data_IF_314145726279
#
_entry.id   IF_314145726279
#
_cell.length_a   1.000
_cell.length_b   1.000
_cell.length_c   1.000
_cell.angle_alpha   90.00
_cell.angle_beta   90.00
_cell.angle_gamma   90.00
#
_symmetry.space_group_name_H-M   'P 1'
#
loop_
_entity.id
_entity.type
_entity.pdbx_description
1 polymer ?
#
# COMPACT_ATOMS: atom_id res chain seq x y z
N UNK A 1 -27.65 -55.98 13.24
CA UNK A 1 -27.55 -53.94 13.56
C UNK A 1 -27.35 -54.24 14.98
N UNK A 2 -26.32 -53.44 15.33
CA UNK A 2 -26.28 -52.16 16.50
C UNK A 2 -24.52 -51.86 16.17
N UNK A 3 -24.58 -50.31 16.33
CA UNK A 3 -24.00 -49.43 15.64
C UNK A 3 -22.84 -49.31 16.34
N UNK A 4 -21.38 -49.31 15.54
CA UNK A 4 -20.34 -48.83 15.68
C UNK A 4 -19.86 -47.52 15.48
N UNK A 5 -20.70 -46.59 16.81
CA UNK A 5 -19.85 -45.31 16.85
C UNK A 5 -19.73 -44.98 18.93
N UNK A 6 -18.49 -44.29 18.47
CA UNK A 6 -17.95 -43.70 19.34
C UNK A 6 -16.23 -43.82 19.64
N UNK A 7 -16.12 -42.62 19.67
CA UNK A 7 -14.73 -42.15 20.04
C UNK A 7 -13.90 -41.18 19.20
N UNK A 8 -14.65 -40.45 18.13
CA UNK A 8 -13.94 -39.20 17.35
C UNK A 8 -14.65 -38.41 18.20
N UNK A 9 -15.88 -38.34 18.40
CA UNK A 9 -16.73 -36.78 18.95
C UNK A 9 -16.09 -36.45 20.55
N UNK A 10 -15.80 -36.64 21.36
CA UNK A 10 -15.26 -36.65 22.67
C UNK A 10 -13.61 -35.94 22.14
N UNK A 11 -12.93 -36.16 21.82
CA UNK A 11 -11.34 -35.58 21.12
C UNK A 11 -11.77 -34.27 20.84
N UNK A 12 -12.35 -33.97 19.86
CA UNK A 12 -12.59 -32.79 18.77
C UNK A 12 -13.49 -31.82 19.42
N UNK A 13 -14.50 -32.15 20.83
CA UNK A 13 -15.18 -30.98 21.65
C UNK A 13 -14.16 -30.61 22.94
N UNK A 14 -13.34 -31.47 23.27
CA UNK A 14 -12.15 -31.21 24.20
C UNK A 14 -11.13 -30.40 23.52
N UNK A 15 -11.38 -30.25 22.21
CA UNK A 15 -9.71 -29.42 21.57
C UNK A 15 -10.57 -28.15 21.72
N UNK A 16 -11.93 -28.02 21.12
CA UNK A 16 -12.68 -26.96 20.96
C UNK A 16 -12.24 -26.00 22.25
N UNK A 17 -12.87 -27.00 23.60
CA UNK A 17 -12.85 -26.28 24.81
C UNK A 17 -11.52 -25.32 24.90
N UNK A 18 -10.21 -26.31 25.27
CA UNK A 18 -9.31 -25.82 25.10
C UNK A 18 -8.67 -24.94 24.22
N UNK A 19 -8.84 -24.83 22.75
CA UNK A 19 -8.35 -23.73 21.85
C UNK A 19 -9.69 -22.45 22.66
N UNK A 20 -10.53 -22.65 22.63
CA UNK A 20 -10.96 -21.49 23.12
C UNK A 20 -11.04 -20.81 24.61
N UNK A 21 -10.81 -21.69 25.29
CA UNK A 21 -9.81 -21.49 26.99
C UNK A 21 -8.79 -20.21 26.53
N UNK A 22 -7.18 -20.92 25.86
CA UNK A 22 -6.12 -20.15 25.28
C UNK A 22 -6.74 -18.94 24.47
N UNK A 23 -7.50 -18.64 23.45
CA UNK A 23 -7.80 -18.08 22.69
C UNK A 23 -8.40 -16.36 23.66
N UNK A 24 -9.19 -16.77 24.76
CA UNK A 24 -9.95 -15.61 25.53
C UNK A 24 -8.85 -15.47 26.66
N UNK A 25 -7.49 -16.35 26.93
CA UNK A 25 -6.84 -15.66 28.09
C UNK A 25 -5.53 -14.90 26.65
N UNK A 26 -5.38 -15.12 25.77
CA UNK A 26 -4.36 -14.60 25.16
C UNK A 26 -4.85 -12.88 24.14
N UNK A 27 -6.48 -13.11 24.37
CA UNK A 27 -7.04 -11.55 23.85
C UNK A 27 -6.89 -10.47 24.99
N UNK A 28 -7.28 -10.72 26.04
CA UNK A 28 -6.91 -10.30 27.80
C UNK A 28 -5.57 -9.95 27.61
N UNK A 29 -4.55 -10.63 27.50
CA UNK A 29 -3.14 -10.69 27.48
C UNK A 29 -2.82 -9.44 26.53
N UNK A 30 -3.62 -9.34 25.87
CA UNK A 30 -2.83 -8.24 24.35
C UNK A 30 -3.95 -6.95 24.81
N UNK A 31 -5.15 -7.11 25.52
CA UNK A 31 -6.15 -5.49 25.31
C UNK A 31 -4.82 -5.12 26.83
N UNK A 32 -4.60 -6.23 28.09
CA UNK A 32 -3.80 -5.56 29.04
C UNK A 32 -2.56 -4.94 28.29
N UNK A 33 -1.63 -5.49 27.53
CA UNK A 33 -0.49 -5.15 27.11
C UNK A 33 -0.77 -3.64 26.14
N UNK A 34 -1.89 -3.58 25.64
CA UNK A 34 -2.31 -2.10 25.24
C UNK A 34 -2.08 -1.30 25.79
N UNK A 35 -2.93 -1.30 26.86
CA UNK A 35 -3.44 -0.11 27.83
C UNK A 35 -1.72 -0.57 28.41
N UNK A 36 -1.29 -0.89 28.93
CA UNK A 36 0.80 -1.18 29.29
C UNK A 36 1.43 0.13 28.68
N UNK A 37 1.30 0.36 27.32
CA UNK A 37 1.54 0.74 26.03
C UNK A 37 1.29 2.10 25.95
N UNK A 38 0.00 2.24 26.04
CA UNK A 38 -0.38 3.56 26.18
C UNK A 38 0.07 4.25 27.50
N UNK A 39 0.17 3.92 28.90
CA UNK A 39 0.72 4.24 29.65
C UNK A 39 2.33 4.29 29.36
N UNK A 40 3.09 3.97 28.42
CA UNK A 40 4.53 4.03 28.23
C UNK A 40 5.52 3.12 28.91
N UNK A 41 4.21 1.98 29.28
CA UNK A 41 4.53 1.01 30.11
C UNK A 41 5.43 -0.43 29.34
N UNK A 42 6.27 0.04 28.60
CA UNK A 42 6.65 -0.92 27.45
C UNK A 42 6.85 -2.36 27.79
N UNK A 43 8.21 -2.22 29.14
CA UNK A 43 8.37 -3.64 29.79
C UNK A 43 7.67 -4.26 29.94
N UNK A 44 6.27 -4.05 30.94
CA UNK A 44 5.00 -4.89 31.14
C UNK A 44 4.64 -5.58 29.81
N UNK A 45 3.89 -4.47 28.85
CA UNK A 45 3.63 -4.95 27.96
C UNK A 45 3.62 -6.08 27.38
N UNK A 46 5.27 -5.63 27.23
CA UNK A 46 6.15 -6.69 26.47
C UNK A 46 5.87 -8.64 27.07
N UNK A 47 6.04 -8.19 28.44
CA UNK A 47 6.08 -9.31 29.74
C UNK A 47 4.81 -10.33 28.74
N UNK A 48 3.62 -9.44 29.23
CA UNK A 48 2.25 -9.86 28.62
C UNK A 48 2.01 -10.35 27.90
N UNK A 49 2.73 -9.98 26.67
CA UNK A 49 2.58 -10.38 24.81
C UNK A 49 3.85 -12.00 25.08
N UNK A 50 4.35 -11.87 25.45
CA UNK A 50 5.12 -12.59 25.59
C UNK A 50 4.81 -13.98 26.25
N UNK A 51 3.73 -13.98 27.15
CA UNK A 51 3.07 -14.42 28.24
C UNK A 51 1.87 -15.07 27.43
N UNK A 52 1.15 -14.25 26.18
CA UNK A 52 0.29 -14.57 25.62
C UNK A 52 0.84 -15.38 24.40
N UNK A 53 2.27 -15.45 23.77
CA UNK A 53 2.40 -16.37 23.09
C UNK A 53 2.66 -17.96 23.85
N UNK A 54 3.02 -17.65 25.16
CA UNK A 54 3.44 -19.07 25.88
C UNK A 54 2.01 -20.07 25.40
N UNK A 55 0.78 -19.39 25.37
CA UNK A 55 -0.56 -20.20 25.46
C UNK A 55 -0.70 -20.18 23.93
N UNK A 56 -0.47 -19.28 23.28
CA UNK A 56 -0.61 -19.25 21.34
C UNK A 56 0.32 -18.71 20.88
N UNK A 57 1.14 -19.71 20.38
CA UNK A 57 2.50 -19.19 20.09
C UNK A 57 2.31 -18.40 18.35
N UNK A 58 1.39 -18.75 17.99
CA UNK A 58 0.91 -18.16 15.81
C UNK A 58 0.05 -17.58 16.24
N UNK A 59 -0.62 -16.71 17.46
CA UNK A 59 -1.29 -15.68 17.72
C UNK A 59 -1.21 -14.59 16.59
N UNK A 60 -1.55 -14.27 15.60
CA UNK A 60 -1.08 -13.16 14.68
C UNK A 60 -1.42 -11.65 15.15
N UNK A 61 -2.46 -11.35 16.56
CA UNK A 61 -2.87 -10.40 16.90
C UNK A 61 -1.45 -10.09 18.24
N UNK A 62 -1.04 -11.11 18.84
CA UNK A 62 -0.37 -11.27 19.67
C UNK A 62 0.77 -10.52 19.14
N UNK A 63 1.50 -11.34 18.16
CA UNK A 63 2.52 -10.74 17.24
C UNK A 63 2.79 -9.44 16.69
N UNK A 64 1.31 -8.92 16.33
CA UNK A 64 1.33 -7.88 15.93
C UNK A 64 1.60 -6.66 16.86
N UNK A 65 0.82 -6.99 18.20
CA UNK A 65 1.06 -5.87 19.32
C UNK A 65 2.42 -6.26 20.03
N UNK A 66 3.08 -7.61 19.83
CA UNK A 66 4.48 -7.16 20.48
C UNK A 66 5.67 -6.70 19.18
N UNK A 67 5.21 -6.71 18.03
CA UNK A 67 5.61 -6.03 17.13
C UNK A 67 5.82 -4.56 17.57
N UNK A 68 4.59 -3.91 17.72
CA UNK A 68 4.39 -2.72 18.49
C UNK A 68 4.95 -1.96 19.44
N UNK A 69 5.38 -3.09 20.35
CA UNK A 69 5.61 -2.82 21.63
C UNK A 69 7.26 -2.52 21.30
N UNK A 70 7.53 -3.60 20.82
CA UNK A 70 9.44 -3.68 20.27
C UNK A 70 10.14 -1.85 19.54
N UNK A 71 8.88 -1.81 18.05
CA UNK A 71 8.69 -0.47 17.38
C UNK A 71 9.06 0.37 18.39
N UNK A 72 7.91 0.80 19.06
CA UNK A 72 7.82 2.21 20.09
C UNK A 72 8.95 2.07 21.27
N UNK A 73 9.78 1.30 21.35
CA UNK A 73 10.91 0.71 22.19
C UNK A 73 12.24 0.79 21.16
N UNK A 74 12.21 1.17 20.01
CA UNK A 74 13.42 1.53 19.06
C UNK A 74 14.10 0.12 18.88
N UNK A 75 13.09 -1.13 19.07
CA UNK A 75 13.80 -2.50 18.88
C UNK A 75 13.50 -2.66 17.69
N UNK A 76 13.70 -1.88 16.46
CA UNK A 76 13.36 -2.24 14.99
C UNK A 76 13.03 -3.64 14.26
N UNK A 77 14.49 -4.33 14.48
CA UNK A 77 14.52 -5.23 14.24
C UNK A 77 13.31 -6.51 14.63
N UNK A 78 13.24 -6.14 15.56
CA UNK A 78 12.60 -7.28 16.82
C UNK A 78 11.05 -6.72 16.02
N UNK A 79 10.58 -5.85 16.04
CA UNK A 79 9.07 -5.01 15.39
C UNK A 79 9.07 -6.00 14.01
N UNK A 80 9.79 -5.70 13.23
CA UNK A 80 10.27 -6.45 11.58
C UNK A 80 9.73 -7.95 11.55
N UNK A 81 10.35 -8.71 12.66
CA UNK A 81 10.58 -9.85 12.93
C UNK A 81 8.57 -10.27 13.35
N UNK A 82 8.44 -9.85 14.87
CA UNK A 82 7.19 -9.95 14.93
C UNK A 82 6.14 -9.90 14.11
N UNK A 83 6.53 -8.73 13.38
CA UNK A 83 5.27 -8.23 12.13
C UNK A 83 5.40 -9.38 11.09
N UNK A 84 6.55 -9.65 10.23
CA UNK A 84 6.54 -10.83 9.41
C UNK A 84 5.82 -11.97 10.03
N UNK A 85 6.19 -12.40 11.46
CA UNK A 85 5.18 -13.78 11.55
C UNK A 85 3.72 -12.84 11.97
N UNK A 86 3.00 -12.42 12.53
CA UNK A 86 1.87 -11.93 12.37
C UNK A 86 1.27 -11.92 10.78
N UNK A 87 2.00 -11.34 9.71
CA UNK A 87 1.60 -11.26 8.50
C UNK A 87 1.71 -12.61 7.63
N UNK A 88 2.25 -13.62 8.56
CA UNK A 88 2.96 -15.52 7.90
C UNK A 88 1.49 -16.14 8.20
N UNK A 89 1.21 -15.75 9.83
CA UNK A 89 0.29 -16.68 10.38
C UNK A 89 -1.53 -16.07 10.01
N UNK A 90 -1.68 -14.92 9.45
CA UNK A 90 -3.03 -14.06 8.65
C UNK A 90 -2.55 -13.32 8.06
N UNK A 91 -2.22 -13.56 6.55
CA UNK A 91 -1.90 -12.73 5.66
C UNK A 91 -3.02 -11.99 5.27
N UNK A 92 -4.15 -11.99 6.10
CA UNK A 92 -5.75 -11.20 5.46
C UNK A 92 -5.79 -9.96 6.18
N UNK A 93 -5.00 -9.94 7.29
CA UNK A 93 -4.77 -8.99 8.64
C UNK A 93 -3.77 -7.78 8.26
N UNK A 94 -5.24 -7.00 7.63
CA UNK A 94 -4.44 -5.24 6.64
C UNK A 94 -3.24 -4.61 7.84
N UNK A 95 -4.18 -4.40 8.82
CA UNK A 95 -3.01 -3.84 9.68
C UNK A 95 -1.79 -4.38 9.97
N UNK A 96 -1.59 -5.75 9.88
CA UNK A 96 -0.32 -6.33 10.32
C UNK A 96 0.34 -5.86 8.99
N UNK A 97 -0.17 -6.30 8.07
CA UNK A 97 0.99 -5.95 6.41
C UNK A 97 0.91 -4.63 6.84
N UNK A 98 0.33 -3.85 6.75
CA UNK A 98 1.04 -2.49 6.36
C UNK A 98 1.77 -1.76 7.27
N UNK A 99 1.51 -2.41 8.77
CA UNK A 99 2.71 -2.41 9.90
C UNK A 99 4.54 -2.85 9.29
N UNK A 100 4.20 -4.10 8.73
CA UNK A 100 4.97 -4.87 8.31
C UNK A 100 6.13 -3.80 7.26
N UNK A 101 5.21 -3.53 6.10
CA UNK A 101 5.94 -2.92 5.00
C UNK A 101 6.28 -1.24 5.55
N UNK A 102 5.47 -0.96 6.37
CA UNK A 102 5.81 0.69 6.95
C UNK A 102 6.87 0.18 7.77
N UNK A 103 7.13 -0.36 8.69
CA UNK A 103 9.10 -0.02 9.48
C UNK A 103 9.90 -0.95 8.62
N UNK A 104 9.42 -2.21 7.49
CA UNK A 104 10.65 -1.93 6.99
C UNK A 104 11.32 -0.62 5.69
N UNK A 105 9.98 0.02 5.46
CA UNK A 105 10.25 1.16 4.69
C UNK A 105 10.99 2.09 5.08
N UNK A 106 10.54 2.57 6.88
CA UNK A 106 11.40 3.34 7.49
C UNK A 106 12.70 3.01 8.24
N UNK A 107 13.12 1.76 8.35
CA UNK A 107 13.89 1.06 8.62
C UNK A 107 14.81 1.03 7.21
N UNK A 108 14.81 1.87 6.01
CA UNK A 108 15.48 1.73 5.06
C UNK A 108 15.82 0.21 4.15
N UNK A 109 14.99 -0.31 4.09
CA UNK A 109 14.84 -1.54 3.84
C UNK A 109 14.12 -1.92 2.30
N UNK A 110 14.17 -1.05 1.53
CA UNK A 110 13.19 -0.51 0.82
C UNK A 110 12.61 -1.92 0.15
N UNK A 111 13.82 -2.72 -0.88
CA UNK A 111 13.77 -4.03 -1.63
C UNK A 111 12.37 -4.89 -0.76
N UNK A 112 13.00 -5.13 0.43
CA UNK A 112 11.72 -5.93 1.26
C UNK A 112 10.77 -5.56 1.55
N UNK A 113 10.65 -3.85 1.69
CA UNK A 113 9.07 -3.47 1.99
C UNK A 113 8.23 -3.57 0.45
N UNK A 114 8.97 -3.32 -0.45
CA UNK A 114 8.38 -3.01 -2.15
C UNK A 114 7.78 -4.97 -2.34
N UNK A 115 8.63 -6.11 -1.56
CA UNK A 115 8.37 -7.27 -2.03
C UNK A 115 7.20 -7.41 -1.37
N UNK A 116 7.10 -7.22 0.31
CA UNK A 116 5.91 -7.11 1.09
C UNK A 116 4.91 -6.97 0.46
N UNK A 117 4.93 -5.65 -0.03
CA UNK A 117 3.69 -4.65 -0.70
C UNK A 117 3.15 -5.48 -1.47
N UNK A 118 4.30 -6.47 -2.76
CA UNK A 118 3.78 -7.31 -3.78
C UNK A 118 2.60 -8.43 -3.57
N UNK A 119 3.20 -8.86 -2.03
CA UNK A 119 2.81 -10.05 -1.51
C UNK A 119 1.34 -9.78 -0.71
N UNK A 120 1.61 -8.60 -0.14
CA UNK A 120 0.01 -8.13 0.37
C UNK A 120 -1.08 -8.24 -0.68
N UNK A 121 -0.52 -6.94 -1.84
CA UNK A 121 -1.28 -7.53 -3.25
C UNK A 121 -2.33 -8.73 -3.65
N UNK A 122 -1.10 -9.45 -3.50
CA UNK A 122 -1.84 -10.97 -3.85
C UNK A 122 -2.35 -12.04 -3.42
N UNK A 123 -2.52 -11.48 -2.22
CA UNK A 123 -3.34 -12.53 -1.18
C UNK A 123 -4.99 -12.31 -1.22
N UNK A 124 -5.67 -11.65 -2.01
CA UNK A 124 -6.95 -10.91 -2.03
C UNK A 124 -7.35 -10.53 -3.85
N UNK A 125 -8.37 -11.33 -4.33
CA UNK A 125 -9.35 -10.83 -5.70
C UNK A 125 -10.22 -9.11 -5.15
N UNK A 126 -9.57 -8.38 -5.18
CA UNK A 126 -9.70 -7.00 -4.40
C UNK A 126 -10.34 -6.57 -5.64
N UNK A 127 -11.41 -5.27 -5.34
CA UNK A 127 -12.37 -4.77 -6.06
C UNK A 127 -11.47 -3.47 -6.75
N UNK A 128 -11.25 -2.82 -7.54
CA UNK A 128 -10.86 -1.70 -8.12
C UNK A 128 -10.85 -0.41 -7.32
N UNK A 129 -11.57 -0.38 -6.24
CA UNK A 129 -11.82 0.89 -5.20
C UNK A 129 -10.45 0.78 -3.95
N UNK A 130 -10.15 -0.50 -3.86
CA UNK A 130 -9.31 -1.03 -2.61
C UNK A 130 -8.04 -1.18 -2.95
N UNK A 131 -7.93 -1.30 -3.98
CA UNK A 131 -5.82 -0.74 -4.93
C UNK A 131 -6.24 0.40 -4.86
N UNK A 132 -7.19 1.61 -5.19
CA UNK A 132 -6.87 2.98 -5.21
C UNK A 132 -6.77 3.06 -3.35
N UNK A 133 -7.27 2.92 -2.52
CA UNK A 133 -7.11 3.16 -1.43
C UNK A 133 -6.28 2.56 -0.84
N UNK A 134 -5.49 1.81 -0.93
CA UNK A 134 -4.29 1.39 -0.12
C UNK A 134 -3.24 1.97 -1.26
N UNK A 135 -3.40 2.58 -2.45
CA UNK A 135 -2.29 3.21 -2.71
C UNK A 135 -2.31 4.57 -2.23
N UNK A 136 -3.65 5.19 -2.06
CA UNK A 136 -3.72 6.53 -1.66
C UNK A 136 -2.82 6.34 -0.35
N UNK A 137 -3.31 5.40 0.93
CA UNK A 137 -2.44 5.55 2.14
C UNK A 137 -0.97 5.49 1.87
N UNK A 138 -0.40 5.14 0.69
CA UNK A 138 1.09 4.80 0.62
C UNK A 138 1.56 6.52 -0.33
N UNK A 139 0.74 7.02 -0.90
CA UNK A 139 0.82 8.35 -0.94
C UNK A 139 0.88 9.35 -0.12
N UNK A 140 -0.70 9.29 1.28
CA UNK A 140 -0.45 10.21 2.43
C UNK A 140 0.92 10.11 2.75
N UNK A 141 1.71 8.83 3.21
CA UNK A 141 2.86 8.32 3.45
C UNK A 141 3.95 9.01 3.12
N UNK A 142 4.19 9.89 1.49
CA UNK A 142 5.18 10.09 0.98
C UNK A 142 5.92 8.42 0.20
N UNK A 143 5.13 7.55 0.65
CA UNK A 143 5.38 6.17 -0.04
C UNK A 143 5.35 6.08 -1.65
N UNK A 144 5.29 6.77 -2.43
CA UNK A 144 5.68 7.24 -3.83
C UNK A 144 5.91 5.66 -4.65
N UNK A 145 6.92 4.90 -4.40
CA UNK A 145 7.19 3.25 -5.01
C UNK A 145 5.95 2.63 -5.10
N UNK A 146 5.75 2.58 -3.13
CA UNK A 146 4.70 1.56 -2.95
C UNK A 146 3.60 1.98 -3.51
N UNK A 147 2.56 3.04 -3.93
CA UNK A 147 1.57 3.91 -4.48
C UNK A 147 1.60 3.27 -6.06
N UNK A 148 2.57 3.70 -6.33
CA UNK A 148 2.94 3.12 -7.98
C UNK A 148 2.80 1.71 -7.83
N UNK A 149 3.38 0.76 -7.22
CA UNK A 149 3.73 -1.03 -7.28
C UNK A 149 2.57 -0.87 -6.97
N UNK A 150 1.45 -0.24 -5.99
CA UNK A 150 0.04 -0.76 -6.05
C UNK A 150 -1.18 -0.68 -7.59
N UNK A 151 -0.73 0.38 -7.97
CA UNK A 151 -1.30 0.74 -8.95
C UNK A 151 -1.08 -0.09 -10.26
N UNK A 152 0.06 -0.56 -10.11
CA UNK A 152 0.54 -1.17 -11.28
C UNK A 152 -0.08 -2.38 -11.45
N UNK A 153 0.25 -2.63 -10.04
CA UNK A 153 -0.77 -4.64 -9.76
C UNK A 153 -1.73 -4.75 -10.64
N UNK A 154 -2.84 -3.40 -9.86
CA UNK A 154 -4.03 -3.34 -10.27
C UNK A 154 -4.54 -3.22 -11.68
N UNK A 155 -3.34 -2.21 -12.88
CA UNK A 155 -3.60 -2.50 -13.65
C UNK A 155 -3.63 -4.29 -14.32
N UNK A 156 -2.35 -4.93 -13.95
CA UNK A 156 -2.46 -6.17 -14.29
C UNK A 156 -3.27 -7.02 -13.81
N UNK A 157 -4.40 -7.06 -13.01
CA UNK A 157 -4.91 -8.01 -12.35
C UNK A 157 -6.88 -7.73 -13.26
N UNK A 158 -6.61 -6.32 -13.60
CA UNK A 158 -7.85 -5.49 -14.14
C UNK A 158 -7.31 -4.89 -15.90
N UNK A 159 -7.03 -5.81 -16.47
CA UNK A 159 -6.28 -5.46 -17.90
C UNK A 159 -7.83 -4.56 -18.66
N UNK A 160 -9.02 -4.52 -18.05
CA UNK A 160 -9.95 -4.00 -18.97
C UNK A 160 -10.34 -2.38 -18.65
N UNK A 161 -10.07 -2.16 -17.12
CA UNK A 161 -10.55 -1.24 -16.50
C UNK A 161 -9.14 0.49 -16.70
N UNK A 162 -9.59 1.29 -17.56
CA UNK A 162 -8.56 2.03 -17.43
C UNK A 162 -8.43 2.83 -16.33
N UNK A 163 -9.12 2.74 -15.46
CA UNK A 163 -9.08 3.38 -14.01
C UNK A 163 -7.41 3.75 -13.77
N UNK A 164 -6.84 2.53 -13.31
CA UNK A 164 -5.24 2.56 -12.70
C UNK A 164 -4.57 3.28 -13.55
N UNK A 165 -4.35 3.45 -14.58
CA UNK A 165 -3.55 3.63 -16.05
C UNK A 165 -4.40 5.56 -15.76
N UNK A 166 -5.01 6.15 -15.77
CA UNK A 166 -5.63 7.59 -15.41
C UNK A 166 -4.99 7.51 -14.00
N UNK A 167 -5.17 7.08 -13.14
CA UNK A 167 -4.83 7.16 -11.72
C UNK A 167 -3.44 7.50 -11.49
N UNK A 168 -2.54 6.48 -12.41
CA UNK A 168 -1.03 6.87 -12.82
C UNK A 168 -0.68 8.15 -13.50
N UNK A 169 -1.29 8.27 -14.22
CA UNK A 169 -1.14 9.78 -15.03
C UNK A 169 -1.72 11.18 -14.46
N UNK A 170 -2.88 11.17 -13.62
CA UNK A 170 -3.19 11.88 -12.75
C UNK A 170 -1.89 12.25 -11.64
N UNK A 171 -1.07 11.26 -10.95
CA UNK A 171 -0.14 11.70 -10.23
C UNK A 171 1.13 11.51 -10.96
N UNK A 172 1.55 11.14 -12.07
CA UNK A 172 2.93 11.78 -12.72
C UNK A 172 2.29 12.70 -13.45
N UNK A 173 1.72 13.48 -13.83
CA UNK A 173 0.82 15.24 -14.10
C UNK A 173 1.37 15.94 -13.20
N UNK A 174 0.82 15.43 -11.64
CA UNK A 174 1.16 16.59 -10.57
C UNK A 174 2.67 16.53 -10.61
N UNK A 175 3.49 15.42 -10.23
CA UNK A 175 4.96 15.59 -10.40
C UNK A 175 5.48 16.15 -11.52
N UNK A 176 5.10 16.46 -12.51
CA UNK A 176 5.39 17.31 -13.87
C UNK A 176 6.34 16.12 -14.67
N UNK A 177 5.75 14.99 -14.74
CA UNK A 177 6.84 13.84 -15.40
C UNK A 177 6.04 13.04 -16.77
N UNK A 178 5.93 14.84 -17.42
CA UNK A 178 5.34 14.26 -18.94
C UNK A 178 5.44 12.73 -19.50
N UNK A 179 6.46 12.02 -19.18
CA UNK A 179 6.90 10.83 -20.22
C UNK A 179 6.02 9.78 -19.64
N UNK A 180 5.94 10.25 -17.99
CA UNK A 180 5.07 9.01 -17.45
C UNK A 180 3.76 9.05 -17.70
N UNK A 181 3.30 10.38 -17.21
CA UNK A 181 1.80 10.62 -17.80
C UNK A 181 1.50 10.53 -19.43
N UNK A 182 2.31 10.67 -20.66
CA UNK A 182 1.86 10.42 -21.31
C UNK A 182 1.95 8.42 -21.42
N UNK A 183 2.93 7.88 -20.97
CA UNK A 183 2.51 6.69 -21.21
C UNK A 183 1.33 5.90 -20.53
N UNK A 184 0.90 6.63 -19.20
CA UNK A 184 -0.17 6.17 -18.78
C UNK A 184 -1.69 6.59 -19.18
N UNK A 185 -1.51 7.77 -20.04
CA UNK A 185 -2.77 8.39 -20.62
C UNK A 185 -2.67 7.12 -21.83
N UNK A 186 -1.82 7.18 -22.65
CA UNK A 186 -1.76 6.18 -23.52
C UNK A 186 -2.37 4.81 -23.65
N UNK A 187 -2.11 4.26 -22.16
CA UNK A 187 -2.28 2.89 -21.70
C UNK A 187 -3.80 2.69 -22.10
N UNK A 188 -4.37 4.27 -21.03
CA UNK A 188 -5.94 4.68 -20.83
C UNK A 188 -6.66 4.50 -22.36
N UNK A 189 -6.11 4.82 -23.03
CA UNK A 189 -6.20 5.20 -24.75
C UNK A 189 -6.53 3.96 -25.09
N UNK A 190 -5.69 3.04 -25.02
CA UNK A 190 -5.40 1.63 -25.64
C UNK A 190 -6.87 0.88 -24.82
N UNK A 191 -6.73 0.30 -23.76
CA UNK A 191 -8.02 0.07 -23.02
C UNK A 191 -9.45 0.78 -23.56
N UNK A 192 -9.73 1.66 -23.24
CA UNK A 192 -10.81 2.38 -23.37
C UNK A 192 -10.64 3.86 -24.03
N UNK A 193 -10.81 4.29 -25.58
CA UNK A 193 -10.73 5.58 -26.11
C UNK A 193 -12.16 6.30 -25.26
N UNK A 194 -12.86 5.78 -25.12
CA UNK A 194 -14.08 6.74 -24.81
C UNK A 194 -14.47 7.06 -23.35
N UNK A 195 -13.38 6.26 -22.41
CA UNK A 195 -13.69 6.94 -21.20
C UNK A 195 -14.07 8.07 -20.68
N UNK A 196 -15.02 8.09 -19.30
CA UNK A 196 -15.28 9.75 -19.36
C UNK A 196 -14.01 10.25 -18.85
N UNK A 197 -13.41 11.45 -19.26
CA UNK A 197 -12.35 12.64 -18.90
C UNK A 197 -11.07 12.35 -19.87
N UNK A 198 -10.94 10.91 -20.42
CA UNK A 198 -9.96 10.37 -21.20
C UNK A 198 -9.77 11.78 -22.25
N UNK A 199 -10.28 12.05 -22.94
CA UNK A 199 -9.91 13.11 -24.12
C UNK A 199 -9.69 14.83 -23.63
N UNK A 200 -10.54 15.10 -22.33
CA UNK A 200 -9.98 16.15 -21.39
C UNK A 200 -8.56 16.00 -20.91
N UNK A 201 -8.11 14.58 -19.94
CA UNK A 201 -6.44 14.46 -19.69
C UNK A 201 -5.94 14.39 -20.94
N UNK A 202 -5.90 14.19 -21.95
CA UNK A 202 -5.21 14.12 -23.19
C UNK A 202 -5.14 15.04 -23.63
N UNK A 203 -6.22 16.16 -23.92
CA UNK A 203 -5.57 17.27 -24.44
C UNK A 203 -4.89 18.14 -23.76
N UNK A 204 -5.68 18.27 -21.98
CA UNK A 204 -4.70 18.84 -21.45
C UNK A 204 -3.09 18.33 -21.48
N UNK A 205 -2.97 17.65 -21.24
CA UNK A 205 -1.62 16.96 -21.03
C UNK A 205 -0.82 17.05 -22.49
N UNK A 206 -0.91 17.13 -23.70
CA UNK A 206 -0.70 16.95 -25.01
C UNK A 206 -0.15 18.29 -25.40
N UNK A 207 -1.15 19.51 -24.76
CA UNK A 207 -1.07 20.88 -25.16
C UNK A 207 0.33 21.38 -24.04
N UNK A 208 1.42 21.53 -24.72
CA UNK A 208 2.04 21.93 -23.78
C UNK A 208 2.46 23.21 -24.73
N UNK A 209 2.16 24.21 -24.05
CA UNK A 209 2.53 25.58 -24.73
C UNK A 209 3.56 25.98 -25.10
N UNK A 210 4.47 25.54 -25.83
CA UNK A 210 5.50 26.15 -26.59
C UNK A 210 4.93 27.28 -27.13
N UNK A 211 5.81 28.84 -25.41
CA UNK A 211 5.36 29.85 -25.81
C UNK A 211 6.76 29.95 -27.55
N UNK A 212 6.88 30.06 -28.19
CA UNK A 212 7.43 30.20 -29.37
C UNK A 212 8.05 31.62 -28.98
N UNK A 213 9.46 30.86 -29.17
CA UNK A 213 10.81 32.50 -28.68
C UNK A 213 10.19 33.28 -29.85
N UNK A 214 9.94 34.69 -29.37
CA UNK A 214 9.65 35.35 -30.26
C UNK A 214 10.50 35.52 -31.48
N UNK A 215 9.95 35.27 -33.16
CA UNK A 215 10.36 35.56 -34.11
C UNK A 215 11.48 36.45 -34.00
N UNK A 216 12.55 36.25 -34.17
CA UNK A 216 13.82 37.43 -34.43
C UNK A 216 12.67 38.34 -35.19
N UNK A 217 12.46 39.51 -34.67
CA UNK A 217 12.00 40.51 -35.68
C UNK A 217 12.16 40.58 -36.76
N UNK A 218 11.05 40.01 -38.43
CA UNK A 218 11.43 40.12 -39.20
C UNK A 218 12.94 41.32 -39.76
N UNK A 219 13.59 41.06 -40.75
CA UNK A 219 14.21 42.32 -40.84
C UNK A 219 13.35 43.09 -41.71
N UNK A 220 13.56 44.58 -41.56
CA UNK A 220 12.24 45.29 -42.19
C UNK A 220 12.63 45.51 -43.59
N UNK A 221 11.25 45.06 -44.57
CA UNK A 221 10.91 44.76 -45.82
C UNK A 221 12.10 46.45 -46.41
N UNK A 222 12.69 46.02 -47.59
CA UNK A 222 12.97 46.95 -48.86
C UNK A 222 12.23 48.07 -48.64
N UNK A 223 10.89 48.16 -48.75
CA UNK A 223 9.72 49.35 -48.64
C UNK A 223 9.95 49.78 -47.39
N UNK A 224 10.34 49.11 -45.77
CA UNK A 224 10.61 49.70 -44.86
C UNK A 224 11.67 50.51 -44.42
N UNK A 225 12.78 49.78 -44.72
CA UNK A 225 14.19 50.69 -45.10
C UNK A 225 13.98 52.09 -46.07
N UNK A 226 13.28 51.58 -46.96
CA UNK A 226 13.63 53.00 -47.76
C UNK A 226 12.82 54.30 -47.09
N UNK A 227 11.40 53.60 -46.25
CA UNK A 227 10.74 54.66 -45.44
C UNK A 227 11.37 55.29 -44.36
N UNK A 228 12.20 54.52 -43.68
CA UNK A 228 13.18 54.80 -42.79
C UNK A 228 14.24 56.12 -43.23
N UNK A 229 14.78 55.98 -44.40
CA UNK A 229 15.71 57.33 -45.17
C UNK A 229 15.07 58.18 -45.82
N UNK A 230 13.39 58.37 -45.97
CA UNK A 230 13.06 59.20 -45.82
C UNK A 230 12.46 60.75 -44.73
N UNK A 231 13.21 59.80 -43.60
CA UNK A 231 12.70 60.54 -42.33
C UNK A 231 13.87 61.14 -41.67
#
# INVERSE_FOLDING_TARGET
MKAFVTGAGILAGLLLVLAAGCTIDSVRLNQRAQVYMEYGEYEKAEELLKKSLDNDHENPATRYWLGRCYQATGRIDRAIYEYGLAVRFAPSIETAQMAYIDTLHEDQREEESLRATKAFLAHKDMLMGEYVRIANNFRDKGMDMHYITTLHYAQEKNLKDPTPSLTLADYFAEKGDVEQTMKALSRAFEIDPYYPGLAEKLGRNMYQEETPEPTSIPEPSPLEKELRELN
#
